data_IF_409504952641
#
_entry.id   IF_409504952641
#
_cell.length_a   1.000
_cell.length_b   1.000
_cell.length_c   1.000
_cell.angle_alpha   90.00
_cell.angle_beta   90.00
_cell.angle_gamma   90.00
#
_symmetry.space_group_name_H-M   'P 1'
#
loop_
_entity.id
_entity.type
_entity.pdbx_description
1 polymer ?
#
# COMPACT_ATOMS: atom_id res chain seq x y z
N UNK A 1 55.57 -33.62 36.77
CA UNK A 1 54.37 -33.57 35.38
C UNK A 1 54.41 -32.16 34.52
N UNK A 2 54.33 -32.21 33.59
CA UNK A 2 54.01 -30.91 32.79
C UNK A 2 52.39 -30.88 32.61
N UNK A 3 51.96 -29.94 32.90
CA UNK A 3 50.60 -29.19 32.61
C UNK A 3 50.61 -28.52 31.22
N UNK A 4 49.68 -28.96 30.46
CA UNK A 4 49.23 -28.51 29.07
C UNK A 4 48.53 -29.02 28.05
N UNK A 5 47.16 -27.87 28.48
CA UNK A 5 46.58 -27.67 26.93
C UNK A 5 45.60 -26.85 27.93
N UNK A 6 45.65 -25.66 27.80
CA UNK A 6 45.01 -24.27 27.67
C UNK A 6 44.20 -24.69 26.39
N UNK A 7 42.80 -24.69 26.36
CA UNK A 7 41.96 -25.05 24.90
C UNK A 7 41.65 -23.59 24.83
N UNK A 8 42.04 -22.85 23.89
CA UNK A 8 42.18 -21.31 23.03
C UNK A 8 40.70 -21.90 22.65
N UNK A 9 39.64 -21.61 22.94
CA UNK A 9 38.53 -21.21 22.34
C UNK A 9 38.30 -20.27 21.71
N UNK A 10 38.68 -20.03 20.33
CA UNK A 10 38.33 -18.76 19.34
C UNK A 10 36.62 -18.29 19.37
N UNK A 11 36.48 -17.59 19.38
CA UNK A 11 34.77 -17.07 19.38
C UNK A 11 34.56 -16.55 18.03
N UNK A 12 34.42 -17.15 17.20
CA UNK A 12 33.86 -16.87 15.87
C UNK A 12 32.95 -15.75 15.85
N UNK A 13 32.96 -14.50 15.59
CA UNK A 13 32.21 -13.42 15.04
C UNK A 13 31.83 -12.95 13.62
N UNK A 14 30.48 -13.21 12.99
CA UNK A 14 30.69 -12.82 11.93
C UNK A 14 29.52 -11.76 11.73
N UNK A 15 29.63 -10.09 11.67
CA UNK A 15 28.99 -9.08 11.16
C UNK A 15 28.35 -9.44 9.83
N UNK A 16 26.50 -9.65 10.53
CA UNK A 16 26.15 -9.82 9.29
C UNK A 16 25.15 -7.91 8.96
N UNK A 17 25.68 -7.56 8.00
CA UNK A 17 24.86 -6.54 7.96
C UNK A 17 23.03 -6.32 8.28
N UNK A 18 22.61 -4.66 8.73
CA UNK A 18 21.19 -5.13 8.85
C UNK A 18 20.72 -4.80 7.70
N UNK A 19 19.10 -5.32 7.31
CA UNK A 19 18.82 -5.81 5.94
C UNK A 19 17.31 -5.13 6.40
N UNK A 20 16.45 -5.22 5.67
CA UNK A 20 15.05 -5.02 5.54
C UNK A 20 14.68 -5.77 3.97
N UNK A 21 13.53 -6.79 4.04
CA UNK A 21 13.75 -7.51 2.67
C UNK A 21 11.89 -7.34 2.95
N UNK A 22 11.71 -6.99 2.07
CA UNK A 22 9.89 -6.59 1.93
C UNK A 22 9.40 -7.86 0.51
N UNK A 23 8.64 -8.82 0.72
CA UNK A 23 8.23 -10.15 0.09
C UNK A 23 6.64 -9.54 -0.16
N UNK A 24 5.74 -9.45 -1.24
CA UNK A 24 4.24 -9.87 -1.32
C UNK A 24 4.00 -11.45 -1.38
N UNK A 25 2.93 -11.50 -0.51
CA UNK A 25 2.17 -12.37 0.22
C UNK A 25 1.02 -12.63 -1.00
N UNK A 26 0.12 -11.78 -0.74
CA UNK A 26 -0.90 -11.76 -1.45
C UNK A 26 -0.78 -10.11 -2.43
N UNK A 27 -1.72 -10.24 -3.85
CA UNK A 27 -0.66 -9.28 -4.53
C UNK A 27 -0.65 -7.86 -4.28
N UNK A 28 0.32 -6.96 -4.75
CA UNK A 28 0.44 -5.27 -4.47
C UNK A 28 -0.39 -4.85 -5.57
N UNK A 29 -0.45 -5.61 -6.51
CA UNK A 29 -1.80 -4.90 -7.55
C UNK A 29 -2.76 -5.25 -7.63
N UNK A 30 -3.65 -4.52 -6.96
CA UNK A 30 -5.10 -4.28 -6.82
C UNK A 30 -6.32 -3.90 -7.65
N UNK A 31 -7.48 -4.33 -8.27
CA UNK A 31 -8.05 -4.58 -9.20
C UNK A 31 -9.58 -4.82 -8.61
N UNK A 32 -9.82 -3.48 -9.10
CA UNK A 32 -11.65 -3.67 -9.00
C UNK A 32 -12.16 -3.43 -10.24
N UNK A 33 -13.17 -4.38 -10.21
CA UNK A 33 -13.90 -4.61 -11.80
C UNK A 33 -15.52 -4.35 -11.20
N UNK A 34 -16.11 -3.28 -12.29
CA UNK A 34 -16.75 -2.08 -11.79
C UNK A 34 -17.85 -2.79 -13.15
N UNK A 35 -18.97 -3.71 -12.17
CA UNK A 35 -20.01 -4.61 -13.66
C UNK A 35 -21.05 -3.85 -13.37
N UNK A 36 -21.74 -2.93 -12.57
CA UNK A 36 -23.07 -2.12 -11.74
C UNK A 36 -22.69 -0.90 -12.41
N UNK A 37 -23.58 -0.08 -11.70
CA UNK A 37 -23.81 1.39 -12.01
C UNK A 37 -23.41 2.08 -10.60
N UNK A 38 -23.17 1.57 -9.38
CA UNK A 38 -22.89 1.35 -8.00
C UNK A 38 -21.21 2.14 -7.98
N UNK A 39 -21.03 1.32 -8.56
CA UNK A 39 -19.07 1.24 -8.01
C UNK A 39 -19.15 0.60 -6.96
N UNK A 40 -19.75 0.18 -6.56
CA UNK A 40 -19.05 -0.50 -5.47
C UNK A 40 -18.49 -2.52 -6.12
N UNK A 41 -17.76 -2.58 -4.67
CA UNK A 41 -17.09 -4.41 -5.09
C UNK A 41 -17.91 -5.14 -4.62
N UNK A 42 -17.95 -6.45 -5.31
CA UNK A 42 -18.72 -7.35 -4.87
C UNK A 42 -17.99 -8.12 -3.16
N UNK A 43 -16.99 -8.06 -3.45
CA UNK A 43 -16.05 -8.14 -2.08
C UNK A 43 -15.15 -7.23 -2.07
N UNK A 44 -14.85 -6.95 -0.71
CA UNK A 44 -13.60 -6.24 -0.14
C UNK A 44 -12.43 -6.93 -0.85
N UNK A 45 -11.45 -5.65 -0.95
CA UNK A 45 -9.85 -6.01 -1.22
C UNK A 45 -8.84 -6.29 -0.45
N UNK A 46 -7.84 -6.93 -0.81
CA UNK A 46 -6.83 -7.23 0.76
C UNK A 46 -4.84 -7.42 -0.36
N UNK A 47 -4.28 -6.78 -0.10
CA UNK A 47 -2.97 -7.50 -0.20
C UNK A 47 -2.40 -7.51 0.98
N UNK A 48 -0.91 -7.82 1.28
CA UNK A 48 -0.24 -8.25 2.31
C UNK A 48 1.28 -8.61 2.10
N UNK A 49 2.21 -8.32 2.93
CA UNK A 49 3.85 -8.04 2.30
C UNK A 49 3.92 -8.63 3.87
N UNK A 50 4.95 -9.73 3.75
CA UNK A 50 5.99 -10.33 4.32
C UNK A 50 7.47 -9.32 4.38
N UNK A 51 7.33 -8.75 5.32
CA UNK A 51 8.92 -8.30 6.52
C UNK A 51 9.64 -9.34 7.05
N UNK A 52 10.85 -8.73 6.50
CA UNK A 52 11.92 -9.97 7.12
C UNK A 52 13.33 -8.87 7.49
N UNK A 53 13.00 -8.59 8.73
CA UNK A 53 14.78 -7.46 8.89
C UNK A 53 15.00 -8.23 10.13
N UNK A 54 16.93 -7.95 10.58
CA UNK A 54 17.45 -8.79 11.14
C UNK A 54 17.64 -7.08 12.35
N UNK A 55 17.35 -6.16 11.66
CA UNK A 55 17.98 -5.09 12.55
C UNK A 55 17.40 -5.11 13.76
N UNK A 56 18.59 -3.90 15.15
CA UNK A 56 18.01 -4.60 16.23
C UNK A 56 17.18 -2.77 17.02
N UNK A 57 17.18 -2.42 15.92
CA UNK A 57 16.11 -0.94 15.79
C UNK A 57 14.38 -1.28 15.06
N UNK A 58 14.16 -0.49 15.57
CA UNK A 58 12.23 -0.69 14.54
C UNK A 58 12.39 0.15 13.43
N UNK A 59 12.47 -0.52 12.50
CA UNK A 59 12.49 -0.15 11.17
C UNK A 59 11.20 0.70 10.60
N UNK A 60 11.10 1.82 9.99
CA UNK A 60 10.04 2.78 9.50
C UNK A 60 10.23 2.41 7.67
N UNK A 61 8.92 1.79 7.50
CA UNK A 61 8.72 1.66 6.24
C UNK A 61 7.58 2.20 5.35
N UNK A 62 7.47 2.71 4.32
CA UNK A 62 6.42 3.50 4.04
C UNK A 62 5.53 2.88 2.70
N UNK A 63 4.56 2.78 3.00
CA UNK A 63 3.18 1.51 2.41
C UNK A 63 2.54 3.18 1.60
N UNK A 64 2.57 2.29 0.31
CA UNK A 64 2.08 3.88 -0.69
C UNK A 64 1.10 2.89 -1.44
N UNK A 65 0.16 3.93 -2.55
CA UNK A 65 -0.63 3.25 -3.43
C UNK A 65 -0.71 4.28 -4.52
N UNK A 66 -0.04 3.09 -5.65
CA UNK A 66 -0.03 3.96 -7.52
C UNK A 66 -1.19 4.21 -8.06
N UNK A 67 -1.49 4.69 -8.64
CA UNK A 67 -1.83 4.57 -10.25
C UNK A 67 -1.54 5.50 -10.95
N UNK A 68 -2.47 4.77 -12.23
CA UNK A 68 -1.86 5.47 -13.84
C UNK A 68 -2.74 6.40 -14.30
N UNK A 69 -1.80 7.51 -14.70
CA UNK A 69 -2.59 8.33 -14.93
C UNK A 69 -1.90 8.99 -16.23
N UNK A 70 -2.62 10.21 -17.25
CA UNK A 70 -1.75 10.36 -18.78
C UNK A 70 -0.65 10.91 -17.74
N UNK A 71 -0.04 11.90 -16.56
CA UNK A 71 0.80 12.06 -16.15
C UNK A 71 1.77 10.38 -15.73
N UNK A 72 1.77 9.62 -15.63
CA UNK A 72 2.14 8.18 -15.58
C UNK A 72 1.71 8.07 -13.99
N UNK A 73 2.44 7.42 -13.03
CA UNK A 73 2.20 6.58 -12.02
C UNK A 73 2.20 7.66 -10.95
N UNK A 74 1.11 7.96 -10.16
CA UNK A 74 0.93 9.30 -9.57
C UNK A 74 0.45 8.67 -8.29
N UNK A 75 0.40 9.07 -7.24
CA UNK A 75 0.26 8.97 -5.81
C UNK A 75 -1.49 8.72 -5.72
N UNK A 76 -2.36 7.78 -5.31
CA UNK A 76 -3.27 7.02 -5.29
C UNK A 76 -4.03 7.44 -3.84
N UNK A 77 -3.23 7.45 -2.61
CA UNK A 77 -3.72 7.40 -1.05
C UNK A 77 -4.10 8.96 -0.99
N UNK A 78 -4.63 9.11 -0.23
CA UNK A 78 -5.65 10.21 0.64
C UNK A 78 -6.37 10.01 1.75
N UNK A 79 -6.97 11.47 2.38
CA UNK A 79 -7.63 11.58 3.24
C UNK A 79 -9.30 12.33 3.20
N UNK A 80 -10.17 11.80 3.18
CA UNK A 80 -11.11 13.20 2.88
C UNK A 80 -11.94 12.31 4.68
N UNK A 81 -12.99 13.53 4.99
CA UNK A 81 -13.89 12.93 6.13
C UNK A 81 -12.81 12.35 7.50
N UNK A 82 -11.67 12.07 7.17
CA UNK A 82 -11.13 11.25 8.26
C UNK A 82 -10.65 9.81 8.02
N UNK A 83 -11.30 9.58 6.88
CA UNK A 83 -11.58 8.23 6.35
C UNK A 83 -10.11 8.37 5.26
N UNK A 84 -9.00 7.44 5.40
CA UNK A 84 -7.98 7.13 4.01
C UNK A 84 -8.81 6.36 3.29
N UNK A 85 -8.12 7.02 1.86
CA UNK A 85 -9.11 6.21 0.53
C UNK A 85 -7.63 6.08 -0.56
N UNK A 86 -8.21 4.70 -0.85
CA UNK A 86 -7.40 4.41 -2.35
C UNK A 86 -7.94 4.68 -3.41
N UNK A 87 -7.73 5.63 -4.57
CA UNK A 87 -7.55 5.46 -6.00
C UNK A 87 -7.31 5.11 -6.64
N UNK A 88 -8.43 4.17 -7.82
CA UNK A 88 -8.11 3.44 -8.77
C UNK A 88 -8.53 4.09 -10.21
N UNK A 89 -7.34 3.65 -10.97
CA UNK A 89 -7.76 4.53 -12.40
C UNK A 89 -8.13 3.68 -13.29
N UNK A 90 -8.93 3.44 -14.20
CA UNK A 90 -9.58 3.08 -15.60
C UNK A 90 -8.30 2.53 -16.14
N UNK A 91 -8.47 1.10 -16.54
CA UNK A 91 -7.29 0.42 -17.96
C UNK A 91 -7.69 0.43 -19.00
N UNK A 92 -8.56 0.73 -19.02
CA UNK A 92 -9.01 0.27 -20.26
C UNK A 92 -9.11 2.41 -21.02
N UNK A 93 -9.12 3.04 -20.36
CA UNK A 93 -9.68 4.52 -20.48
C UNK A 93 -8.27 5.29 -19.61
N UNK A 94 -7.35 5.11 -19.73
CA UNK A 94 -6.15 5.73 -19.11
C UNK A 94 -6.89 7.36 -18.70
N UNK A 95 -7.20 7.57 -17.59
CA UNK A 95 -7.67 9.39 -16.81
C UNK A 95 -6.67 10.12 -16.83
N UNK A 96 -6.77 11.26 -16.50
CA UNK A 96 -6.06 12.71 -16.51
C UNK A 96 -5.86 12.69 -15.13
N UNK A 97 -4.84 12.82 -15.04
CA UNK A 97 -3.63 13.21 -13.37
C UNK A 97 -4.45 14.42 -13.06
N UNK A 98 -5.72 15.14 -13.50
CA UNK A 98 -6.45 16.22 -12.49
C UNK A 98 -7.87 15.69 -12.35
N UNK A 99 -8.16 14.53 -12.90
CA UNK A 99 -9.47 13.52 -12.66
C UNK A 99 -8.63 13.19 -11.24
N UNK A 100 -7.77 12.74 -11.01
CA UNK A 100 -7.61 11.91 -9.36
C UNK A 100 -7.72 13.21 -8.67
N UNK A 101 -6.26 14.41 -9.26
CA UNK A 101 -7.05 15.40 -8.46
C UNK A 101 -7.98 15.88 -7.77
N UNK A 102 -8.97 15.99 -8.56
CA UNK A 102 -10.11 16.22 -8.49
C UNK A 102 -11.28 15.76 -7.12
N UNK A 103 -10.67 14.03 -7.55
CA UNK A 103 -10.89 12.92 -6.97
C UNK A 103 -10.92 13.33 -5.46
N UNK A 104 -8.93 13.38 -5.35
CA UNK A 104 -8.83 13.81 -3.79
C UNK A 104 -9.16 14.83 -2.84
N UNK A 105 -9.69 15.90 -3.52
CA UNK A 105 -10.59 17.23 -3.46
C UNK A 105 -11.58 16.69 -3.06
N UNK A 106 -12.63 16.33 -3.23
CA UNK A 106 -14.07 15.33 -3.18
C UNK A 106 -14.75 16.30 -4.08
N UNK A 107 -14.15 16.33 -5.85
CA UNK A 107 -14.72 17.42 -6.59
C UNK A 107 -16.05 16.24 -6.79
N UNK A 108 -16.88 16.56 -7.42
CA UNK A 108 -18.58 16.25 -8.05
C UNK A 108 -17.37 15.00 -8.63
N UNK A 109 -18.84 13.99 -9.03
CA UNK A 109 -18.18 12.74 -10.00
C UNK A 109 -17.63 12.94 -11.14
N UNK A 110 -18.95 13.41 -11.91
CA UNK A 110 -18.24 14.21 -13.22
C UNK A 110 -16.75 14.65 -13.83
N UNK A 111 -16.02 15.32 -12.79
CA UNK A 111 -14.82 15.97 -12.81
C UNK A 111 -13.81 15.47 -12.24
N UNK A 112 -14.15 13.60 -12.06
CA UNK A 112 -13.24 12.71 -11.61
C UNK A 112 -13.61 11.26 -12.54
N UNK A 113 -13.44 11.56 -14.16
CA UNK A 113 -14.14 10.61 -15.00
C UNK A 113 -12.82 9.01 -14.95
N UNK A 114 -13.33 8.16 -15.18
CA UNK A 114 -12.22 6.96 -14.79
C UNK A 114 -11.88 6.73 -13.67
N UNK A 115 -11.95 7.32 -12.93
CA UNK A 115 -11.01 7.35 -11.56
C UNK A 115 -12.45 6.82 -10.67
N UNK A 116 -11.96 5.79 -9.45
CA UNK A 116 -12.54 5.34 -8.19
C UNK A 116 -12.30 5.00 -6.87
N UNK A 117 -12.48 5.86 -5.84
CA UNK A 117 -12.06 5.53 -4.62
C UNK A 117 -12.65 4.71 -3.54
N UNK A 118 -11.65 3.76 -2.82
CA UNK A 118 -12.68 2.72 -1.67
C UNK A 118 -11.64 2.78 -0.64
N UNK A 119 -12.16 2.76 0.95
CA UNK A 119 -11.69 2.74 2.32
C UNK A 119 -10.83 2.12 2.13
N UNK A 120 -9.55 2.44 2.97
CA UNK A 120 -8.53 1.79 3.50
C UNK A 120 -9.65 1.42 4.79
N UNK A 121 -10.09 0.07 5.06
CA UNK A 121 -10.75 -0.26 6.15
C UNK A 121 -9.54 -0.61 7.54
N UNK A 122 -8.53 -1.18 7.11
CA UNK A 122 -7.60 -1.03 8.01
C UNK A 122 -6.01 -1.62 7.71
N UNK A 123 -4.97 -1.07 7.81
CA UNK A 123 -3.35 -1.42 8.13
C UNK A 123 -3.08 -2.58 9.44
N UNK A 124 -2.61 -3.84 9.06
CA UNK A 124 -2.54 -4.66 10.50
C UNK A 124 -1.29 -5.50 10.24
N UNK A 125 -0.97 -6.00 11.26
CA UNK A 125 0.11 -6.93 11.10
C UNK A 125 1.49 -6.15 12.00
N UNK A 126 1.63 -4.51 12.37
CA UNK A 126 2.50 -3.85 12.32
C UNK A 126 1.73 -2.42 13.14
N UNK A 127 2.51 -1.99 13.96
CA UNK A 127 2.44 -0.48 14.45
C UNK A 127 2.63 0.46 13.02
N UNK A 128 0.88 1.28 12.46
CA UNK A 128 1.21 2.00 11.62
C UNK A 128 -0.18 3.73 11.91
N UNK A 129 1.01 4.39 11.33
CA UNK A 129 0.09 6.01 11.43
C UNK A 129 0.43 6.66 9.86
N UNK A 130 -0.95 7.06 9.69
CA UNK A 130 -0.90 7.23 8.63
C UNK A 130 -0.42 8.96 8.31
N UNK A 131 0.19 9.10 7.31
CA UNK A 131 0.69 10.74 7.40
C UNK A 131 0.82 11.44 5.91
N UNK A 132 -0.50 12.29 5.90
CA UNK A 132 -0.51 13.38 4.68
C UNK A 132 -0.98 12.06 3.63
N UNK A 133 -0.07 11.42 2.75
CA UNK A 133 -0.80 10.44 1.77
C UNK A 133 -0.02 8.93 1.70
N UNK A 134 0.70 8.67 2.81
CA UNK A 134 1.03 7.18 3.00
C UNK A 134 0.86 6.74 4.34
N UNK A 135 1.03 5.49 4.59
CA UNK A 135 1.41 5.26 5.86
C UNK A 135 2.57 4.74 6.21
N UNK A 136 2.99 4.98 7.65
CA UNK A 136 4.54 4.81 8.21
C UNK A 136 4.04 3.52 8.79
N UNK A 137 4.83 2.60 8.53
CA UNK A 137 4.80 1.27 9.21
C UNK A 137 5.96 0.88 9.73
N UNK A 138 5.66 0.32 11.24
CA UNK A 138 6.63 0.15 11.88
C UNK A 138 7.18 -1.47 12.00
N UNK A 139 8.75 -1.29 12.12
CA UNK A 139 8.38 -3.15 11.66
C UNK A 139 9.91 -3.50 12.71
N UNK A 140 9.42 -4.21 13.66
CA UNK A 140 11.01 -4.73 14.84
C UNK A 140 11.41 -6.06 14.08
N UNK A 141 12.42 -6.42 14.41
CA UNK A 141 13.09 -7.51 14.32
C UNK A 141 12.44 -8.52 14.07
N UNK A 142 13.30 -9.20 13.07
CA UNK A 142 12.47 -11.03 13.01
C UNK A 142 11.42 -10.84 11.68
N UNK A 143 10.10 -11.41 11.38
CA UNK A 143 9.29 -11.40 10.43
C UNK A 143 7.90 -10.69 11.13
N UNK A 144 7.53 -10.09 9.96
CA UNK A 144 6.40 -9.13 10.50
C UNK A 144 5.32 -9.16 9.17
N UNK A 145 4.25 -9.89 9.09
CA UNK A 145 2.85 -9.67 7.94
C UNK A 145 2.01 -8.37 7.82
N UNK A 146 2.48 -7.46 7.56
CA UNK A 146 1.81 -6.59 6.57
C UNK A 146 0.37 -6.39 5.92
N UNK A 147 -0.41 -6.14 6.67
CA UNK A 147 -1.78 -6.53 5.46
C UNK A 147 -2.98 -5.21 5.71
N UNK A 148 -3.31 -5.44 4.17
CA UNK A 148 -3.64 -3.66 4.23
C UNK A 148 -5.37 -4.17 3.55
N UNK A 149 -6.42 -3.75 4.45
CA UNK A 149 -7.83 -4.66 3.68
C UNK A 149 -8.51 -3.05 3.00
N UNK A 150 -8.94 -2.88 2.15
CA UNK A 150 -9.70 -2.15 1.57
C UNK A 150 -11.42 -2.53 1.28
N UNK A 151 -12.41 -1.76 1.55
CA UNK A 151 -13.85 -2.06 1.57
C UNK A 151 -14.10 -1.82 0.41
N UNK A 152 -15.41 -2.44 0.34
CA UNK A 152 -16.23 -2.50 -0.85
C UNK A 152 -16.58 -1.36 -1.06
N UNK A 153 -17.44 -0.26 -0.60
CA UNK A 153 -18.06 0.66 -0.92
C UNK A 153 -17.17 1.73 -1.15
N UNK A 154 -17.61 2.14 -2.38
CA UNK A 154 -16.85 3.29 -3.29
C UNK A 154 -17.23 4.47 -2.43
N UNK A 155 -16.42 5.39 -2.18
CA UNK A 155 -16.60 6.81 -1.96
C UNK A 155 -17.00 7.43 -2.97
N UNK A 156 -18.31 8.29 -2.79
CA UNK A 156 -20.18 8.55 -3.15
C UNK A 156 -19.31 9.33 -4.40
N UNK A 157 -18.02 10.32 -4.19
CA UNK A 157 -17.89 11.28 -4.68
C UNK A 157 -16.69 10.89 -5.94
N UNK A 158 -16.24 9.88 -6.31
CA UNK A 158 -15.20 9.33 -6.94
C UNK A 158 -16.09 8.83 -8.07
N UNK A 159 -16.76 7.90 -8.05
CA UNK A 159 -17.65 7.40 -8.74
C UNK A 159 -18.90 7.89 -9.47
N UNK A 160 -18.81 8.06 -11.30
CA UNK A 160 -19.96 8.42 -11.52
C UNK A 160 -20.81 7.64 -12.20
N UNK A 161 -22.41 7.60 -12.49
CA UNK A 161 -22.97 6.36 -13.03
C UNK A 161 -22.77 6.02 -14.40
N UNK A 162 -22.05 7.09 -15.23
CA UNK A 162 -21.23 7.48 -16.49
C UNK A 162 -19.81 6.69 -16.78
N UNK A 163 -19.44 6.52 -15.33
CA UNK A 163 -17.76 5.73 -15.41
C UNK A 163 -17.93 4.57 -16.44
N UNK A 164 -17.38 4.54 -17.16
CA UNK A 164 -17.11 3.12 -18.15
C UNK A 164 -16.96 2.14 -17.18
N UNK A 165 -17.57 0.93 -17.22
CA UNK A 165 -17.64 -0.14 -16.62
C UNK A 165 -16.53 -0.71 -17.50
N UNK A 166 -15.74 -2.10 -16.11
CA UNK A 166 -14.57 -2.62 -16.67
C UNK A 166 -13.22 -2.81 -15.37
N UNK A 167 -12.11 -2.22 -15.96
CA UNK A 167 -11.01 -3.22 -14.91
C UNK A 167 -10.09 -1.43 -14.12
N UNK A 168 -10.43 -1.30 -13.20
CA UNK A 168 -10.02 0.09 -12.41
C UNK A 168 -8.79 -0.84 -11.28
N UNK A 169 -7.03 0.03 -11.35
CA UNK A 169 -6.45 -0.46 -11.04
C UNK A 169 -5.43 -0.03 -10.07
N UNK A 170 -4.65 -0.22 -8.90
CA UNK A 170 -4.07 0.78 -8.35
C UNK A 170 -2.80 -0.44 -7.84
N UNK A 171 -1.57 -0.11 -7.28
CA UNK A 171 -0.45 -0.88 -6.58
C UNK A 171 -0.29 -0.03 -5.80
N UNK A 172 0.09 -1.31 -4.67
CA UNK A 172 0.49 -0.87 -3.14
C UNK A 172 1.99 -0.97 -3.28
N UNK A 173 2.71 -0.07 -2.79
CA UNK A 173 4.33 -0.26 -2.03
C UNK A 173 4.47 -0.23 -0.98
N UNK A 174 5.04 -1.16 -0.36
CA UNK A 174 6.00 -1.17 1.12
C UNK A 174 7.34 -0.59 0.50
N UNK A 175 7.89 0.30 1.35
CA UNK A 175 9.39 0.17 1.23
C UNK A 175 9.99 1.21 2.12
N UNK A 176 11.51 1.08 2.27
CA UNK A 176 12.04 1.64 3.06
C UNK A 176 12.43 3.24 2.26
N UNK A 177 12.38 3.57 1.22
CA UNK A 177 12.15 4.76 0.23
C UNK A 177 11.13 5.49 0.67
N UNK A 178 11.03 7.00 0.98
CA UNK A 178 9.92 7.76 0.59
C UNK A 178 10.01 7.78 -1.09
N UNK A 179 9.14 7.58 -1.96
CA UNK A 179 9.34 6.87 -3.07
C UNK A 179 7.98 7.78 -3.25
#
# INVERSE_FOLDING_TARGET
>A
MPAFAESASADFSILLPEFVKVESVFSPVLIANITDRTGNLYAPLCSKFKVITNSSETKKLYLKANTVTDAGQENAMFEQGGQVYIAFANLAKIPKSQALANCKMGSLPKDSPGIVAYPVTSVTGAENKYVRDKYEVFVKNGTSYVTVNIGSNVLKNSFAANDSKGFYQTILSLTEADI
#
